data_IF_773084489288
#
_entry.id   IF_773084489288
#
_cell.length_a   1.000
_cell.length_b   1.000
_cell.length_c   1.000
_cell.angle_alpha   90.00
_cell.angle_beta   90.00
_cell.angle_gamma   90.00
#
_symmetry.space_group_name_H-M   'P 1'
#
loop_
_entity.id
_entity.type
_entity.pdbx_description
1 polymer ?
#
# COMPACT_ATOMS: atom_id res chain seq x y z
N UNK A 1 -4.16 -12.01 -15.39
CA UNK A 1 -4.36 -11.11 -14.29
C UNK A 1 -4.68 -11.43 -13.45
N UNK A 2 -4.13 -10.90 -11.72
CA UNK A 2 -4.93 -11.28 -10.65
C UNK A 2 -6.35 -10.43 -10.31
N UNK A 3 -6.44 -10.90 -8.95
CA UNK A 3 -7.14 -9.97 -8.26
C UNK A 3 -8.48 -8.86 -8.60
N UNK A 4 -6.49 -7.81 -9.13
CA UNK A 4 -6.63 -6.57 -8.24
C UNK A 4 -6.11 -5.50 -9.82
N UNK A 5 -6.54 -6.67 -10.64
CA UNK A 5 -6.40 -5.88 -12.46
C UNK A 5 -5.46 -5.44 -12.76
N UNK A 6 -4.08 -5.89 -12.14
CA UNK A 6 -2.99 -5.63 -12.84
C UNK A 6 -1.83 -6.32 -13.50
N UNK A 7 -1.19 -6.28 -13.94
CA UNK A 7 -0.56 -7.05 -15.08
C UNK A 7 -0.05 -8.03 -14.16
N UNK A 8 0.22 -9.33 -14.49
CA UNK A 8 1.60 -10.48 -13.70
C UNK A 8 2.75 -9.73 -13.52
N UNK A 9 2.46 -9.11 -14.64
CA UNK A 9 4.79 -8.87 -14.60
C UNK A 9 4.99 -7.45 -13.56
N UNK A 10 3.54 -6.86 -13.56
CA UNK A 10 3.62 -5.99 -12.78
C UNK A 10 3.49 -6.12 -11.28
N UNK A 11 2.52 -7.25 -11.03
CA UNK A 11 2.53 -7.70 -9.72
C UNK A 11 4.22 -8.40 -9.13
N UNK A 12 4.43 -9.39 -10.13
CA UNK A 12 5.78 -9.69 -9.88
C UNK A 12 6.86 -8.75 -9.51
N UNK A 13 7.27 -7.69 -9.96
CA UNK A 13 8.07 -6.48 -9.41
C UNK A 13 7.62 -5.70 -8.59
N UNK A 14 6.19 -5.77 -8.14
CA UNK A 14 6.20 -4.85 -6.76
C UNK A 14 6.15 -6.07 -5.74
N UNK A 15 5.67 -7.12 -5.65
CA UNK A 15 6.21 -7.96 -4.79
C UNK A 15 7.51 -8.13 -4.39
N UNK A 16 8.53 -7.86 -5.04
CA UNK A 16 9.79 -8.13 -5.37
C UNK A 16 10.55 -7.19 -4.36
N UNK A 17 9.80 -5.78 -4.84
CA UNK A 17 10.45 -4.54 -4.32
C UNK A 17 10.17 -4.62 -2.87
N UNK A 18 8.63 -4.30 -2.58
CA UNK A 18 7.85 -4.29 -1.57
C UNK A 18 7.42 -5.26 -0.36
N UNK A 19 8.63 -6.00 0.11
CA UNK A 19 9.08 -6.84 1.26
C UNK A 19 8.21 -6.52 2.48
N UNK A 20 7.80 -4.96 2.85
CA UNK A 20 7.44 -5.10 4.16
C UNK A 20 6.62 -3.71 3.77
N UNK A 21 5.39 -3.50 4.46
CA UNK A 21 4.08 -2.59 3.77
C UNK A 21 4.81 -1.12 3.37
N UNK A 22 4.42 -0.63 2.80
CA UNK A 22 5.38 0.65 2.37
C UNK A 22 4.97 1.98 3.03
N UNK A 23 3.94 1.66 4.33
CA UNK A 23 3.38 2.66 5.00
C UNK A 23 3.75 2.89 5.92
N UNK A 24 3.65 1.74 6.57
CA UNK A 24 4.23 1.32 8.71
C UNK A 24 5.01 0.82 8.67
N UNK A 25 5.48 0.08 7.34
CA UNK A 25 6.64 -0.90 7.83
C UNK A 25 6.90 -2.46 8.69
N UNK A 26 5.47 -2.66 8.75
CA UNK A 26 5.29 -3.97 8.98
C UNK A 26 5.23 -5.38 8.50
N UNK A 27 5.85 -6.68 8.62
CA UNK A 27 5.96 -7.41 8.27
C UNK A 27 4.45 -8.15 7.83
N UNK A 28 4.43 -8.27 6.22
CA UNK A 28 3.25 -8.34 5.88
C UNK A 28 3.37 -10.22 5.33
N UNK A 29 2.01 -11.14 5.47
CA UNK A 29 1.79 -12.08 5.24
C UNK A 29 0.73 -12.05 4.60
N UNK A 30 1.01 -13.36 3.52
CA UNK A 30 0.16 -13.51 2.61
C UNK A 30 -0.93 -14.83 3.49
N UNK A 31 -2.49 -14.31 3.15
CA UNK A 31 -3.55 -15.56 3.68
C UNK A 31 -4.41 -16.26 2.77
N UNK A 32 -5.14 -17.24 3.27
CA UNK A 32 -5.35 -17.58 1.94
C UNK A 32 -6.60 -17.11 1.77
N UNK A 33 -7.86 -17.00 1.06
CA UNK A 33 -9.21 -16.02 1.20
C UNK A 33 -10.27 -16.59 1.65
N UNK A 34 -10.36 -15.67 2.66
CA UNK A 34 -11.21 -15.61 4.15
C UNK A 34 -12.01 -14.91 4.24
N UNK A 35 -12.99 -14.98 5.01
CA UNK A 35 -13.62 -13.41 5.46
C UNK A 35 -13.00 -12.67 6.22
N UNK A 36 -12.99 -11.49 5.83
CA UNK A 36 -12.58 -10.34 6.52
C UNK A 36 -11.15 -10.17 5.82
N UNK A 37 -10.34 -8.99 6.49
CA UNK A 37 -9.10 -8.81 5.66
C UNK A 37 -8.02 -8.30 7.11
N UNK A 38 -7.27 -9.52 7.61
CA UNK A 38 -6.22 -9.50 8.37
C UNK A 38 -5.40 -8.06 8.47
N UNK A 39 -5.23 -7.70 9.87
CA UNK A 39 -4.56 -6.28 9.55
C UNK A 39 -2.95 -6.07 9.05
N UNK A 40 -2.29 -7.65 8.78
CA UNK A 40 -0.70 -7.42 8.57
C UNK A 40 -1.09 -8.40 7.08
N UNK A 41 -2.19 -8.64 6.55
CA UNK A 41 -2.34 -8.94 4.57
C UNK A 41 -1.84 -8.35 3.95
N UNK A 42 -1.17 -8.83 3.11
CA UNK A 42 0.01 -8.24 2.25
C UNK A 42 -1.53 -8.18 0.66
N UNK A 43 -1.74 -6.50 0.94
CA UNK A 43 -2.67 -6.11 -0.24
C UNK A 43 -1.91 -5.32 -1.45
N UNK A 44 -2.64 -5.30 -2.18
CA UNK A 44 -1.90 -4.42 -3.49
C UNK A 44 -2.61 -2.98 -3.11
N UNK A 45 -2.25 -1.97 -3.46
CA UNK A 45 -3.20 -0.72 -3.52
C UNK A 45 -2.32 0.23 -4.77
N UNK A 46 -3.27 1.40 -5.11
CA UNK A 46 -2.67 2.36 -5.70
C UNK A 46 -2.23 4.02 -5.21
N UNK A 47 -1.33 4.08 -5.34
CA UNK A 47 -1.09 5.44 -3.91
C UNK A 47 -2.02 6.58 -4.58
N UNK A 48 -2.07 6.48 -5.60
CA UNK A 48 -2.80 7.62 -6.39
C UNK A 48 -4.24 6.72 -6.83
N UNK A 49 -5.40 7.10 -6.22
CA UNK A 49 -6.69 6.03 -7.05
C UNK A 49 -6.97 6.27 -8.49
N UNK A 50 -6.53 7.76 -9.20
CA UNK A 50 -7.00 8.38 -10.18
C UNK A 50 -5.58 7.98 -11.07
N UNK A 51 -4.91 7.38 -10.67
CA UNK A 51 -3.10 7.15 -11.30
C UNK A 51 -3.25 5.86 -11.89
N UNK A 52 -2.27 5.75 -13.23
CA UNK A 52 -2.25 4.35 -13.65
C UNK A 52 -1.89 3.40 -12.84
N UNK A 53 -2.31 1.56 -13.35
CA UNK A 53 -1.68 0.96 -12.64
C UNK A 53 0.06 0.57 -13.15
N UNK A 54 0.83 1.88 -12.77
CA UNK A 54 2.29 1.64 -12.94
C UNK A 54 3.37 1.28 -11.69
N UNK A 55 4.61 0.56 -12.34
CA UNK A 55 5.32 0.61 -11.10
C UNK A 55 5.22 1.84 -10.37
N UNK A 56 5.14 2.86 -10.17
CA UNK A 56 5.30 4.19 -9.63
C UNK A 56 4.47 4.55 -8.39
N UNK A 57 3.19 3.66 -8.90
CA UNK A 57 1.67 3.76 -8.17
C UNK A 57 0.99 2.28 -8.04
N UNK A 58 1.53 1.68 -8.30
CA UNK A 58 1.02 -0.11 -7.55
C UNK A 58 2.05 0.05 -6.13
N UNK A 59 1.71 -0.46 -5.30
CA UNK A 59 2.49 -0.98 -4.06
C UNK A 59 1.57 -1.81 -3.36
N UNK A 60 2.42 -2.72 -2.11
CA UNK A 60 2.49 -3.53 -1.28
C UNK A 60 2.09 -2.71 -0.18
N UNK A 61 0.78 -2.66 0.69
CA UNK A 61 0.48 -2.58 1.68
C UNK A 61 0.10 -3.41 2.66
N UNK A 62 0.07 -3.35 4.09
CA UNK A 62 -0.73 -4.04 4.96
C UNK A 62 -2.21 -3.78 5.20
N UNK A 63 -3.18 -4.94 5.14
CA UNK A 63 -4.45 -4.74 5.05
C UNK A 63 -5.12 -3.77 6.32
N UNK A 64 -4.40 -3.38 7.37
CA UNK A 64 -4.83 -2.18 8.26
C UNK A 64 -4.26 -0.82 7.09
N UNK A 65 -3.10 -0.40 6.71
CA UNK A 65 -3.09 0.83 5.79
C UNK A 65 -4.02 0.68 4.54
N UNK A 66 -4.32 -0.30 4.03
CA UNK A 66 -5.17 0.30 3.17
C UNK A 66 -6.29 0.24 3.38
N UNK A 67 -7.50 -0.59 4.59
CA UNK A 67 -8.41 0.10 4.80
C UNK A 67 -8.76 1.16 5.32
N UNK A 68 -7.59 1.73 6.06
CA UNK A 68 -7.60 2.95 6.66
C UNK A 68 -7.21 4.50 5.47
N UNK A 69 -6.44 3.83 4.93
CA UNK A 69 -6.31 4.99 3.19
C UNK A 69 -7.52 5.20 2.62
N UNK A 70 -8.09 3.73 2.39
CA UNK A 70 -9.05 3.95 1.14
C UNK A 70 -9.21 4.16 0.30
N UNK A 71 -10.01 5.23 -0.62
CA UNK A 71 -9.43 6.40 -1.68
C UNK A 71 -9.20 7.48 -1.57
N UNK A 72 -8.84 7.70 -0.19
CA UNK A 72 -7.93 9.59 0.15
C UNK A 72 -6.86 9.43 -0.56
N UNK A 73 -6.70 10.72 -0.68
CA UNK A 73 -5.05 11.14 -1.52
C UNK A 73 -4.04 11.03 -0.21
N UNK A 74 -2.85 10.99 -0.20
CA UNK A 74 -1.84 10.30 0.28
C UNK A 74 -1.56 11.27 1.59
N UNK A 75 -1.79 12.82 0.67
CA UNK A 75 -1.12 13.93 1.13
C UNK A 75 -2.08 13.82 2.62
N UNK A 76 -3.29 13.68 2.35
CA UNK A 76 -4.72 14.32 3.45
C UNK A 76 -4.46 12.79 4.55
N UNK A 77 -3.98 11.70 3.98
CA UNK A 77 -4.21 10.72 4.61
C UNK A 77 -2.76 10.23 5.72
N UNK A 78 -1.84 11.05 5.10
CA UNK A 78 -0.99 10.96 5.80
C UNK A 78 -0.94 11.90 7.29
N UNK A 79 -2.27 13.23 7.14
CA UNK A 79 -2.37 14.04 8.08
C UNK A 79 -3.60 13.42 9.19
N UNK A 80 -3.68 12.15 8.95
CA UNK A 80 -5.23 11.51 9.53
C UNK A 80 -4.39 11.45 11.07
N UNK A 81 -5.56 10.94 11.98
CA UNK A 81 -4.99 10.25 13.18
C UNK A 81 -4.41 8.93 12.84
N UNK A 82 -4.79 8.40 12.31
CA UNK A 82 -4.50 6.39 12.31
C UNK A 82 -2.88 7.19 11.75
N UNK A 83 -2.48 7.85 11.23
CA UNK A 83 -1.10 8.14 10.19
C UNK A 83 -0.15 8.54 11.66
N UNK A 84 -0.66 8.98 12.12
CA UNK A 84 -0.27 10.13 13.47
C UNK A 84 -0.04 9.30 14.65
N UNK A 85 -0.95 8.64 14.79
CA UNK A 85 -1.07 7.61 15.86
C UNK A 85 0.14 6.39 15.29
N UNK A 86 0.51 6.10 14.57
CA UNK A 86 1.47 4.86 13.76
C UNK A 86 2.83 5.17 13.69
N UNK A 87 2.70 6.53 13.36
CA UNK A 87 4.01 7.35 13.46
C UNK A 87 4.41 7.33 11.42
N UNK A 88 3.70 7.39 10.92
CA UNK A 88 3.63 7.22 9.67
C UNK A 88 3.48 8.49 8.97
N UNK A 89 4.97 9.07 8.08
CA UNK A 89 4.95 10.08 7.77
C UNK A 89 5.66 10.10 6.12
N UNK A 90 5.89 11.52 5.33
CA UNK A 90 6.42 11.16 4.47
C UNK A 90 8.47 10.88 4.54
N UNK A 91 8.79 10.84 5.90
CA UNK A 91 9.90 10.91 6.00
C UNK A 91 10.26 8.92 6.48
N UNK A 92 8.81 8.33 6.92
CA UNK A 92 9.36 6.82 7.38
C UNK A 92 8.48 6.03 6.59
N UNK A 93 7.95 6.70 5.30
CA UNK A 93 7.86 5.53 4.24
C UNK A 93 8.66 4.83 3.25
N UNK A 94 8.14 4.44 2.69
CA UNK A 94 9.01 3.64 1.34
C UNK A 94 9.35 4.70 0.31
N UNK A 95 10.30 4.11 -0.42
CA UNK A 95 10.74 5.36 -1.32
C UNK A 95 9.90 5.71 -2.51
N UNK A 96 9.43 4.53 -2.54
CA UNK A 96 8.21 4.45 -4.07
C UNK A 96 7.29 5.35 -3.33
N UNK A 97 7.01 5.57 -2.25
CA UNK A 97 5.79 6.39 -1.51
C UNK A 97 6.27 7.85 -1.77
N UNK A 98 7.80 8.32 -1.08
CA UNK A 98 7.62 9.25 -0.64
C UNK A 98 8.22 9.94 -2.32
N UNK A 99 8.36 8.92 -3.12
CA UNK A 99 8.34 10.00 -4.39
C UNK A 99 7.50 10.26 -5.75
N UNK A 100 6.38 9.71 -5.31
CA UNK A 100 5.24 9.68 -5.44
C UNK A 100 4.31 11.53 -5.41
N UNK A 101 4.48 11.97 -6.31
CA UNK A 101 3.22 13.14 -6.24
C UNK A 101 1.92 13.06 -5.10
N UNK A 102 1.39 14.16 -4.38
CA UNK A 102 0.76 14.17 -3.47
C UNK A 102 -0.56 14.04 -4.19
#
# INVERSE_FOLDING_TARGET
>A
MNNWGIPDWLEEKVRKRDKLCVYCGVKMKEYPHTKGTPSDKATFEHIDNDGPPSEENIVMCCGSCDASKGVKKLSDWLESSYCKKKKISRETVADVVRKSSP
#
